data_IF_806582024214
#
_entry.id   IF_806582024214
#
_cell.length_a   1.000
_cell.length_b   1.000
_cell.length_c   1.000
_cell.angle_alpha   90.00
_cell.angle_beta   90.00
_cell.angle_gamma   90.00
#
_symmetry.space_group_name_H-M   'P 1'
#
loop_
_entity.id
_entity.type
_entity.pdbx_description
1 polymer ?
#
# COMPACT_ATOMS: atom_id res chain seq x y z
N UNK A 1 -36.91 -9.02 43.41
CA UNK A 1 -36.05 -9.75 42.06
C UNK A 1 -37.18 -8.86 41.13
N UNK A 2 -37.84 -8.58 40.76
CA UNK A 2 -38.02 -7.60 39.82
C UNK A 2 -38.04 -6.36 39.39
N UNK A 3 -37.70 -5.46 40.47
CA UNK A 3 -36.76 -4.51 39.96
C UNK A 3 -35.10 -4.18 39.49
N UNK A 4 -34.70 -5.41 39.99
CA UNK A 4 -32.82 -5.90 39.59
C UNK A 4 -33.26 -5.92 38.24
N UNK A 5 -34.17 -7.00 37.42
CA UNK A 5 -34.37 -7.53 36.01
C UNK A 5 -34.48 -5.83 35.17
N UNK A 6 -35.18 -4.86 35.89
CA UNK A 6 -35.31 -3.44 35.41
C UNK A 6 -34.09 -2.99 35.31
N UNK A 7 -33.43 -2.73 36.11
CA UNK A 7 -32.37 -2.42 36.62
C UNK A 7 -30.71 -2.79 35.38
N UNK A 8 -31.10 -4.16 35.26
CA UNK A 8 -29.84 -4.83 34.34
C UNK A 8 -30.89 -4.73 32.97
N UNK A 9 -31.71 -4.66 32.45
CA UNK A 9 -32.23 -4.51 31.03
C UNK A 9 -31.81 -2.74 30.85
N UNK A 10 -31.78 -2.23 31.89
CA UNK A 10 -31.69 -0.76 31.23
C UNK A 10 -29.47 -0.36 31.01
N UNK A 11 -28.96 -1.54 31.93
CA UNK A 11 -28.21 -1.22 31.50
C UNK A 11 -27.31 -2.10 29.87
N UNK A 12 -27.85 -3.19 29.79
CA UNK A 12 -27.54 -3.87 28.13
C UNK A 12 -28.53 -2.67 27.22
N UNK A 13 -29.32 -2.07 27.31
CA UNK A 13 -30.03 -0.90 26.31
C UNK A 13 -28.81 0.43 25.94
N UNK A 14 -27.68 0.40 27.33
CA UNK A 14 -26.60 1.15 27.30
C UNK A 14 -25.50 1.04 26.63
N UNK A 15 -24.84 -0.92 26.45
CA UNK A 15 -24.31 -1.13 25.65
C UNK A 15 -24.11 -0.81 24.28
N UNK A 16 -25.53 -1.00 23.59
CA UNK A 16 -25.87 -0.74 22.60
C UNK A 16 -25.51 0.49 21.32
N UNK A 17 -25.28 1.70 22.23
CA UNK A 17 -25.11 3.13 22.31
C UNK A 17 -23.40 3.28 21.75
N UNK A 18 -22.61 2.56 22.42
CA UNK A 18 -21.61 2.31 22.70
C UNK A 18 -20.67 2.66 21.51
N UNK A 19 -20.94 2.22 20.28
CA UNK A 19 -20.30 1.96 18.96
C UNK A 19 -20.69 2.86 18.13
N UNK A 20 -20.77 4.36 18.20
CA UNK A 20 -20.77 5.07 16.98
C UNK A 20 -19.04 5.07 16.64
N UNK A 21 -18.79 5.32 14.82
CA UNK A 21 -17.51 5.13 14.45
C UNK A 21 -17.04 6.84 14.64
N UNK A 22 -16.83 7.09 15.35
CA UNK A 22 -16.45 8.83 15.77
C UNK A 22 -15.08 9.20 14.71
N UNK A 23 -14.46 8.07 14.31
CA UNK A 23 -13.84 8.42 13.12
C UNK A 23 -14.13 8.68 11.71
N UNK A 24 -13.95 9.59 11.08
CA UNK A 24 -14.02 9.59 9.32
C UNK A 24 -12.69 8.32 9.02
N UNK A 25 -13.22 7.89 8.33
CA UNK A 25 -12.45 7.02 6.94
C UNK A 25 -11.36 8.09 6.72
N UNK A 26 -10.22 7.10 6.38
CA UNK A 26 -9.02 8.06 6.06
C UNK A 26 -8.40 7.73 4.68
N UNK A 27 -9.24 6.36 4.35
CA UNK A 27 -9.16 6.07 2.75
C UNK A 27 -10.52 5.65 2.12
N UNK A 28 -10.95 6.08 0.79
CA UNK A 28 -11.78 5.86 0.57
C UNK A 28 -12.27 4.30 -0.04
N UNK A 29 -11.09 3.68 0.29
CA UNK A 29 -11.26 2.05 0.07
C UNK A 29 -10.44 1.06 0.97
N UNK A 30 -10.76 -0.47 1.28
CA UNK A 30 -10.01 -1.24 2.50
C UNK A 30 -8.99 -1.23 2.17
N UNK A 31 -7.33 -1.63 2.76
CA UNK A 31 -6.28 -1.53 2.64
C UNK A 31 -5.84 -2.54 1.70
N UNK A 32 -6.63 -3.83 1.33
CA UNK A 32 -6.68 -4.79 0.66
C UNK A 32 -6.74 -4.79 -1.04
N UNK A 33 -7.64 -3.48 -1.15
CA UNK A 33 -8.14 -3.14 -2.53
C UNK A 33 -6.96 -2.05 -3.16
N UNK A 34 -6.44 -1.15 -2.37
CA UNK A 34 -5.13 -0.20 -2.18
C UNK A 34 -3.50 -1.14 -2.24
N UNK A 35 -4.11 -2.61 -2.07
CA UNK A 35 -2.17 -2.83 -2.30
C UNK A 35 -2.55 -3.61 -3.31
N UNK A 36 -3.52 -4.25 -3.80
CA UNK A 36 -3.62 -4.82 -4.98
C UNK A 36 -3.81 -3.84 -6.38
N UNK A 37 -4.32 -2.38 -6.01
CA UNK A 37 -4.59 -1.94 -7.13
C UNK A 37 -2.88 -0.85 -7.16
N UNK A 38 -2.46 -0.89 -6.21
CA UNK A 38 -0.40 0.21 -6.43
C UNK A 38 -0.01 -1.21 -7.26
N UNK A 39 -0.07 -2.68 -6.43
CA UNK A 39 0.47 -3.80 -7.54
C UNK A 39 0.49 -3.79 -9.07
N UNK A 40 -1.18 -3.71 -9.46
CA UNK A 40 -1.56 -4.00 -10.66
C UNK A 40 -0.83 -2.75 -11.43
N UNK A 41 -0.67 -1.73 -11.03
CA UNK A 41 -0.55 -0.13 -11.47
C UNK A 41 1.63 -0.40 -11.80
N UNK A 42 1.82 -0.66 -10.61
CA UNK A 42 3.25 -0.91 -10.54
C UNK A 42 4.08 -1.78 -11.56
N UNK A 43 3.15 -3.24 -11.79
CA UNK A 43 3.42 -4.29 -12.94
C UNK A 43 3.11 -3.89 -14.31
N UNK A 44 2.11 -3.45 -14.27
CA UNK A 44 2.24 -2.44 -15.53
C UNK A 44 2.73 -1.99 -16.54
N UNK A 45 3.63 -0.38 -15.11
CA UNK A 45 4.27 0.52 -15.97
C UNK A 45 5.81 -0.92 -16.10
N UNK A 46 6.18 -1.18 -15.15
CA UNK A 46 7.43 -2.10 -15.06
C UNK A 46 7.65 -2.70 -16.02
N UNK A 47 6.45 -3.74 -16.79
CA UNK A 47 6.68 -4.85 -18.20
C UNK A 47 6.02 -3.84 -19.38
N UNK A 48 5.48 -2.67 -19.01
CA UNK A 48 5.62 -1.72 -20.80
C UNK A 48 6.42 -1.87 -21.32
N UNK A 49 7.94 -1.31 -20.83
CA UNK A 49 9.02 -1.38 -21.55
C UNK A 49 9.49 -2.81 -22.10
N UNK A 50 9.14 -3.01 -23.47
CA UNK A 50 9.92 -4.38 -24.07
C UNK A 50 10.96 -4.67 -23.67
N UNK A 51 11.88 -3.66 -23.52
CA UNK A 51 13.33 -3.59 -24.06
C UNK A 51 13.99 -3.56 -22.33
N UNK A 52 13.04 -3.45 -21.46
CA UNK A 52 13.48 -2.85 -20.05
C UNK A 52 13.33 -1.42 -19.80
N UNK A 53 14.23 -0.97 -18.95
CA UNK A 53 14.61 0.61 -18.33
C UNK A 53 15.70 1.03 -18.46
N UNK A 54 16.28 2.12 -18.76
CA UNK A 54 17.80 2.66 -18.70
C UNK A 54 17.62 3.60 -16.90
N UNK A 55 18.01 2.87 -15.94
CA UNK A 55 18.27 3.94 -14.63
C UNK A 55 19.72 4.13 -14.63
N UNK A 56 19.21 6.04 -14.70
CA UNK A 56 21.24 6.65 -13.94
C UNK A 56 20.91 6.56 -12.97
N UNK A 57 21.87 5.79 -12.41
CA UNK A 57 22.57 6.67 -11.07
C UNK A 57 23.55 6.85 -10.76
N UNK A 58 23.13 8.26 -9.81
CA UNK A 58 24.60 9.41 -9.50
C UNK A 58 25.09 8.68 -8.03
N UNK A 59 25.81 8.45 -7.80
CA UNK A 59 26.31 8.10 -5.97
C UNK A 59 26.37 9.10 -5.13
N UNK A 60 26.40 10.52 -6.41
CA UNK A 60 25.91 11.85 -5.57
C UNK A 60 25.48 12.73 -5.79
N UNK A 61 24.82 13.76 -5.24
CA UNK A 61 23.86 14.74 -5.54
C UNK A 61 24.16 15.66 -6.66
N UNK A 62 24.97 15.89 -6.24
CA UNK A 62 26.20 16.87 -7.59
C UNK A 62 27.00 16.52 -8.29
N UNK A 63 26.64 14.85 -8.49
CA UNK A 63 27.58 13.58 -9.57
C UNK A 63 28.97 14.24 -9.87
N UNK A 64 29.07 14.62 -8.31
CA UNK A 64 30.61 14.23 -8.17
C UNK A 64 32.02 13.50 -8.92
N UNK A 65 31.49 12.39 -8.65
CA UNK A 65 31.85 11.16 -9.33
C UNK A 65 31.28 10.42 -10.39
N UNK A 66 30.41 11.19 -11.53
CA UNK A 66 30.00 10.86 -12.13
C UNK A 66 28.58 9.82 -12.12
N UNK A 67 28.21 8.99 -13.07
CA UNK A 67 27.09 7.99 -12.72
C UNK A 67 27.38 6.92 -13.92
N UNK A 68 26.87 5.74 -13.23
CA UNK A 68 26.43 4.63 -14.12
C UNK A 68 24.86 4.65 -14.64
N UNK A 69 25.21 3.66 -16.02
CA UNK A 69 23.94 3.13 -17.00
C UNK A 69 23.47 1.45 -16.21
N UNK A 70 22.48 1.72 -15.49
CA UNK A 70 21.82 0.10 -15.11
C UNK A 70 20.49 -0.06 -15.92
N UNK A 71 20.74 -1.19 -16.55
CA UNK A 71 19.90 -1.54 -17.38
C UNK A 71 19.15 -2.54 -16.60
N UNK A 72 17.11 -2.34 -17.03
CA UNK A 72 17.00 -3.14 -15.64
C UNK A 72 15.96 -3.93 -16.21
N UNK A 73 15.54 -4.92 -16.42
CA UNK A 73 14.73 -5.97 -17.11
C UNK A 73 13.94 -6.25 -15.98
N UNK A 74 12.42 -6.15 -16.54
CA UNK A 74 11.24 -6.55 -15.32
C UNK A 74 10.79 -7.99 -16.24
N UNK A 75 10.01 -8.86 -15.24
CA UNK A 75 9.82 -10.21 -15.72
C UNK A 75 8.57 -10.36 -15.42
N UNK A 76 7.42 -10.88 -15.55
CA UNK A 76 5.99 -11.04 -14.82
C UNK A 76 5.86 -11.87 -13.75
N UNK A 77 7.16 -12.69 -14.06
CA UNK A 77 7.50 -13.61 -12.36
C UNK A 77 8.05 -12.96 -11.18
N UNK A 78 8.11 -11.58 -11.37
CA UNK A 78 8.23 -10.85 -10.38
C UNK A 78 10.10 -10.38 -9.97
N UNK A 79 10.31 -10.70 -11.00
CA UNK A 79 12.19 -10.63 -11.07
C UNK A 79 12.56 -9.65 -11.44
N UNK A 80 13.83 -9.06 -11.34
CA UNK A 80 14.45 -7.92 -11.79
C UNK A 80 15.89 -8.44 -12.30
N UNK A 81 16.05 -8.81 -13.36
CA UNK A 81 17.40 -8.76 -14.27
C UNK A 81 18.28 -7.27 -14.25
N UNK A 82 19.48 -7.36 -13.97
CA UNK A 82 19.95 -5.99 -13.17
C UNK A 82 21.59 -6.21 -14.31
N UNK A 83 21.83 -4.98 -15.51
CA UNK A 83 23.29 -5.35 -16.09
C UNK A 83 23.82 -4.18 -15.71
N UNK A 84 25.05 -3.86 -15.78
CA UNK A 84 25.61 -2.73 -16.30
C UNK A 84 27.24 -3.21 -17.24
N UNK A 85 27.45 -2.15 -18.51
CA UNK A 85 28.94 -1.96 -18.66
C UNK A 85 30.08 -2.02 -17.40
#
# INVERSE_FOLDING_TARGET
MKRIHYILSFFIAFTLIACSPEEKDLFDDSSANRIEASLAQVNEVLLSAKNGWLMKYYPNANQKYGGYNLFLYFSADGKVTAASD
#
